data_IF_338161772154
#
_entry.id   IF_338161772154
#
_cell.length_a   1.000
_cell.length_b   1.000
_cell.length_c   1.000
_cell.angle_alpha   90.00
_cell.angle_beta   90.00
_cell.angle_gamma   90.00
#
_symmetry.space_group_name_H-M   'P 1'
#
loop_
_entity.id
_entity.type
_entity.pdbx_description
1 polymer ?
#
# COMPACT_ATOMS: atom_id res chain seq x y z
N UNK A 1 -35.89 8.09 -19.79
CA UNK A 1 -34.73 8.12 -19.65
C UNK A 1 -33.59 8.31 -18.29
N UNK A 2 -33.02 7.68 -18.16
CA UNK A 2 -32.43 7.51 -16.93
C UNK A 2 -30.99 8.47 -17.04
N UNK A 3 -31.02 9.30 -16.62
CA UNK A 3 -29.93 10.12 -15.79
C UNK A 3 -28.63 9.51 -16.00
N UNK A 4 -26.86 10.31 -16.46
CA UNK A 4 -26.39 9.49 -16.30
C UNK A 4 -25.78 9.61 -14.65
N UNK A 5 -25.56 7.51 -14.48
CA UNK A 5 -25.27 7.44 -13.48
C UNK A 5 -23.93 8.26 -12.86
N UNK A 6 -24.26 8.77 -11.62
CA UNK A 6 -22.91 9.45 -10.94
C UNK A 6 -21.73 8.33 -10.61
N UNK A 7 -20.47 8.08 -11.14
CA UNK A 7 -19.86 7.04 -11.23
C UNK A 7 -18.81 7.93 -9.89
N UNK A 8 -19.34 7.23 -8.76
CA UNK A 8 -18.56 7.81 -7.64
C UNK A 8 -17.27 6.85 -7.82
N UNK A 9 -16.23 7.64 -7.83
CA UNK A 9 -15.02 7.17 -7.82
C UNK A 9 -14.77 6.90 -6.30
N UNK A 10 -13.98 5.81 -6.42
CA UNK A 10 -13.77 5.52 -4.40
C UNK A 10 -12.37 6.42 -3.98
N UNK A 11 -12.47 7.03 -3.11
CA UNK A 11 -11.49 7.58 -2.47
C UNK A 11 -10.22 6.70 -1.64
N UNK A 12 -9.04 7.01 -2.06
CA UNK A 12 -8.08 5.94 -2.26
C UNK A 12 -6.75 7.15 -1.26
N UNK A 13 -6.10 6.34 -0.33
CA UNK A 13 -5.02 6.94 0.48
C UNK A 13 -3.72 6.56 -0.29
N UNK A 14 -2.87 7.11 -0.38
CA UNK A 14 -1.60 6.94 -1.05
C UNK A 14 -0.33 7.42 0.43
N UNK A 15 0.17 6.16 1.27
CA UNK A 15 0.83 6.84 2.02
C UNK A 15 2.36 6.46 1.44
N UNK A 16 3.58 7.50 1.78
CA UNK A 16 4.99 7.28 1.26
C UNK A 16 5.65 7.51 3.05
N UNK A 17 6.49 6.51 3.54
CA UNK A 17 7.27 6.63 4.01
C UNK A 17 8.78 7.93 3.42
N UNK A 18 9.90 8.64 4.61
CA UNK A 18 10.20 9.44 3.83
C UNK A 18 11.70 8.41 4.06
N UNK A 19 11.85 7.71 4.91
CA UNK A 19 13.50 7.63 5.39
C UNK A 19 14.06 6.39 4.91
N UNK A 20 14.91 6.32 3.89
CA UNK A 20 15.13 5.13 3.10
C UNK A 20 13.84 4.47 1.88
N UNK A 21 13.03 5.58 1.68
CA UNK A 21 12.13 5.16 0.81
C UNK A 21 11.95 6.56 0.02
N UNK A 22 11.77 7.48 0.12
CA UNK A 22 11.69 8.81 -0.73
C UNK A 22 13.55 9.84 -0.46
N UNK A 23 13.94 9.37 0.67
CA UNK A 23 15.15 9.89 0.81
C UNK A 23 16.02 8.94 1.32
N UNK A 24 17.32 9.03 0.17
CA UNK A 24 18.04 7.99 0.50
C UNK A 24 18.61 8.10 2.19
N UNK A 25 18.68 7.24 2.98
CA UNK A 25 19.33 7.06 4.28
C UNK A 25 20.50 6.75 4.75
N UNK A 26 21.20 6.20 3.21
CA UNK A 26 22.69 5.47 3.35
C UNK A 26 23.70 6.84 4.01
N UNK A 27 23.17 8.05 3.95
CA UNK A 27 23.99 9.53 4.30
C UNK A 27 24.07 9.57 5.74
N UNK A 28 22.92 8.83 6.80
CA UNK A 28 23.15 8.97 8.01
C UNK A 28 24.27 9.14 8.61
N UNK A 29 25.95 8.99 8.38
CA UNK A 29 26.84 8.76 9.04
C UNK A 29 26.84 9.95 10.22
N UNK A 30 26.87 9.72 11.23
CA UNK A 30 27.68 10.05 12.67
C UNK A 30 27.58 11.57 13.19
N UNK A 31 26.99 12.18 12.92
CA UNK A 31 26.99 13.73 13.65
C UNK A 31 25.42 14.35 13.56
N UNK A 32 24.94 14.03 14.99
CA UNK A 32 23.87 14.86 15.20
C UNK A 32 23.06 16.52 14.85
N UNK A 33 24.73 17.01 14.93
CA UNK A 33 24.45 18.67 14.64
C UNK A 33 24.25 19.23 13.01
N UNK A 34 24.82 18.01 12.04
CA UNK A 34 24.38 18.60 10.63
C UNK A 34 22.99 17.54 9.99
N UNK A 35 23.02 16.77 10.66
CA UNK A 35 21.08 16.06 10.56
C UNK A 35 20.11 16.72 9.54
N UNK A 36 20.09 18.43 10.23
CA UNK A 36 19.26 19.22 9.25
C UNK A 36 20.04 19.47 7.49
N UNK A 37 21.24 19.76 7.62
CA UNK A 37 21.66 19.78 6.33
C UNK A 37 22.08 18.83 5.51
N UNK A 38 22.02 17.68 6.14
CA UNK A 38 22.43 16.59 5.42
C UNK A 38 21.00 16.15 5.01
N UNK A 39 19.49 16.29 5.36
CA UNK A 39 18.64 16.21 5.35
C UNK A 39 17.83 16.83 3.82
N UNK A 40 18.20 18.28 3.93
CA UNK A 40 17.59 18.99 3.09
C UNK A 40 17.76 18.67 1.67
N UNK A 41 19.69 18.47 1.55
CA UNK A 41 20.13 17.90 0.19
C UNK A 41 20.03 16.49 -0.12
N UNK A 42 19.42 15.70 0.84
CA UNK A 42 19.59 13.96 0.42
C UNK A 42 18.74 13.69 -0.95
N UNK A 43 19.57 12.74 -1.44
CA UNK A 43 19.35 12.55 -2.70
C UNK A 43 17.95 11.49 -2.84
N UNK A 44 17.12 11.27 -3.76
CA UNK A 44 16.17 11.08 -4.42
C UNK A 44 16.45 9.50 -3.95
N UNK A 45 15.05 8.91 -3.40
CA UNK A 45 15.25 7.45 -4.08
C UNK A 45 13.83 7.11 -5.30
N UNK A 46 14.03 5.87 -6.18
CA UNK A 46 13.34 6.03 -7.50
C UNK A 46 12.06 6.00 -6.87
N UNK A 47 11.77 5.57 -6.07
CA UNK A 47 10.01 5.90 -5.66
C UNK A 47 9.42 7.49 -5.57
N UNK A 48 10.46 8.33 -5.39
CA UNK A 48 9.86 9.63 -5.62
C UNK A 48 9.15 9.94 -7.11
N UNK A 49 9.43 9.37 -8.21
CA UNK A 49 9.00 9.95 -9.41
C UNK A 49 6.87 8.77 -9.20
N UNK A 50 7.04 7.69 -8.57
CA UNK A 50 5.24 7.71 -8.35
C UNK A 50 4.55 8.38 -7.05
N UNK A 51 5.42 9.26 -6.58
CA UNK A 51 4.96 10.03 -5.63
C UNK A 51 4.73 11.54 -6.36
N UNK A 52 5.20 12.10 -7.15
CA UNK A 52 5.07 12.93 -8.30
C UNK A 52 3.69 12.45 -8.48
N UNK A 53 3.72 11.01 -9.68
CA UNK A 53 3.03 10.44 -10.22
C UNK A 53 1.24 10.53 -9.01
N UNK A 54 1.32 9.98 -8.23
CA UNK A 54 0.61 9.96 -7.52
C UNK A 54 -0.39 11.71 -7.07
N UNK A 55 0.66 12.60 -6.75
CA UNK A 55 0.07 13.39 -6.50
C UNK A 55 -0.58 14.45 -7.69
N UNK A 56 -0.38 14.23 -8.88
CA UNK A 56 -0.91 14.85 -10.32
C UNK A 56 -2.02 13.80 -10.39
N UNK A 57 -2.90 12.92 -9.69
CA UNK A 57 -4.17 12.58 -9.96
C UNK A 57 -4.97 12.68 -9.32
N UNK A 58 -6.75 12.74 -10.01
CA UNK A 58 -7.35 13.89 -10.06
C UNK A 58 -8.43 13.67 -8.04
N UNK A 59 -8.90 14.66 -7.89
CA UNK A 59 -9.29 15.16 -6.08
C UNK A 59 -9.94 13.80 -5.81
N UNK A 60 -9.43 12.60 -5.68
CA UNK A 60 -10.13 11.40 -4.69
C UNK A 60 -8.64 10.82 -4.48
N UNK A 61 -7.82 11.11 -4.41
CA UNK A 61 -6.32 10.77 -3.95
C UNK A 61 -5.81 11.31 -2.81
N UNK A 62 -5.88 10.88 -1.68
CA UNK A 62 -5.15 12.06 -0.57
C UNK A 62 -3.73 10.82 -0.38
N UNK A 63 -2.57 12.00 -0.78
CA UNK A 63 -1.09 11.82 -0.58
C UNK A 63 -0.62 12.33 0.71
N UNK A 64 -0.42 10.98 1.84
CA UNK A 64 0.34 11.25 3.02
C UNK A 64 1.74 10.90 2.81
N UNK A 65 2.67 12.20 3.55
CA UNK A 65 4.47 11.07 3.94
C UNK A 65 4.00 10.94 5.09
N UNK A 66 4.65 10.23 5.81
CA UNK A 66 4.76 9.29 7.18
C UNK A 66 6.06 9.34 7.50
N UNK A 67 6.69 9.46 8.71
CA UNK A 67 7.99 9.49 8.93
C UNK A 67 8.01 8.97 9.96
N UNK A 68 8.96 7.71 10.90
CA UNK A 68 9.31 7.84 11.76
C UNK A 68 10.19 9.24 12.91
N UNK A 69 10.72 10.44 11.86
CA UNK A 69 11.56 11.32 12.78
C UNK A 69 10.70 11.62 13.74
N UNK A 70 11.48 12.28 14.30
CA UNK A 70 10.78 13.39 15.70
C UNK A 70 10.03 14.21 15.14
N UNK A 71 9.39 14.56 15.64
CA UNK A 71 8.48 15.87 15.21
C UNK A 71 9.48 17.25 15.46
N UNK A 72 10.46 17.34 15.86
CA UNK A 72 11.23 18.67 16.35
C UNK A 72 12.31 18.19 14.67
N UNK A 73 12.11 17.58 13.90
CA UNK A 73 12.24 17.71 12.38
C UNK A 73 11.99 18.10 11.69
N UNK A 74 10.42 18.18 11.84
CA UNK A 74 9.26 18.67 10.85
C UNK A 74 9.43 19.65 9.78
N UNK A 75 10.26 20.86 10.59
CA UNK A 75 10.82 21.96 9.71
C UNK A 75 12.19 21.41 8.74
N UNK A 76 12.73 20.74 9.02
CA UNK A 76 13.70 20.17 7.96
C UNK A 76 13.12 19.34 6.61
N UNK A 77 11.93 18.20 7.39
CA UNK A 77 11.46 17.36 6.44
C UNK A 77 10.44 17.82 5.57
N UNK A 78 9.48 19.10 6.10
CA UNK A 78 8.92 19.77 4.83
C UNK A 78 9.58 20.72 4.09
N UNK A 79 10.59 21.03 4.58
CA UNK A 79 11.81 21.39 3.68
C UNK A 79 11.87 21.06 2.47
N UNK A 80 12.38 19.93 2.72
CA UNK A 80 12.71 18.81 1.64
C UNK A 80 11.89 18.41 0.76
N UNK A 81 10.79 17.98 1.15
CA UNK A 81 9.15 17.65 0.62
C UNK A 81 9.19 19.40 -0.28
N UNK A 82 8.67 20.24 0.21
CA UNK A 82 9.10 21.41 -0.61
C UNK A 82 9.81 21.42 -2.28
N UNK A 83 11.04 21.60 -1.70
CA UNK A 83 12.21 21.70 -2.58
C UNK A 83 12.13 20.59 -3.82
N UNK A 84 11.10 19.36 -3.49
CA UNK A 84 11.01 18.18 -4.48
C UNK A 84 9.42 18.68 -4.80
N UNK A 85 8.96 19.64 -4.39
CA UNK A 85 7.38 19.67 -5.39
C UNK A 85 6.49 18.95 -5.02
N UNK A 86 6.97 18.53 -3.74
CA UNK A 86 5.68 16.98 -2.77
C UNK A 86 5.14 18.12 -1.68
N UNK A 87 3.84 17.81 -2.05
CA UNK A 87 2.61 18.63 -1.24
C UNK A 87 2.04 18.38 -0.31
N UNK A 88 1.87 17.02 -0.65
CA UNK A 88 0.44 16.19 0.49
C UNK A 88 1.16 15.97 1.73
N UNK A 89 0.20 15.82 2.44
CA UNK A 89 0.34 15.87 4.03
C UNK A 89 1.12 14.86 4.68
N UNK A 90 2.32 15.94 5.35
CA UNK A 90 3.56 15.41 6.18
C UNK A 90 2.78 14.95 7.43
N UNK A 91 3.24 14.08 8.32
CA UNK A 91 2.98 13.58 9.93
C UNK A 91 4.63 13.26 10.27
N UNK A 92 4.65 13.47 11.09
CA UNK A 92 5.96 12.83 11.63
C UNK A 92 5.82 12.35 13.06
N UNK A 93 6.30 11.91 13.66
CA UNK A 93 6.28 10.79 15.37
C UNK A 93 6.20 11.90 16.62
N UNK A 94 5.08 11.98 17.09
CA UNK A 94 5.59 12.85 18.18
C UNK A 94 6.57 11.98 19.09
N UNK A 95 7.17 13.79 19.83
CA UNK A 95 8.09 13.13 20.78
C UNK A 95 8.03 12.18 22.04
N UNK A 96 6.82 12.03 22.37
CA UNK A 96 6.23 10.93 23.55
C UNK A 96 6.18 9.46 22.77
N UNK A 97 6.85 9.45 21.59
CA UNK A 97 6.46 7.70 21.28
C UNK A 97 8.07 7.51 20.82
N UNK A 98 8.54 6.68 21.71
CA UNK A 98 9.70 6.14 21.17
C UNK A 98 10.28 5.33 20.23
N UNK A 99 11.34 5.08 19.64
CA UNK A 99 12.25 5.24 18.72
C UNK A 99 11.09 3.11 18.35
N UNK A 100 11.89 2.37 19.28
CA UNK A 100 11.21 1.27 19.10
C UNK A 100 9.62 0.70 19.17
N UNK A 101 8.56 2.16 19.09
CA UNK A 101 7.24 2.19 19.10
C UNK A 101 6.99 2.72 17.95
N UNK A 102 7.86 3.09 16.76
CA UNK A 102 7.39 3.64 15.23
C UNK A 102 6.69 2.40 14.85
N UNK A 103 6.94 1.67 14.62
CA UNK A 103 6.26 0.43 13.45
C UNK A 103 4.51 0.17 14.23
N UNK A 104 4.01 0.48 15.98
CA UNK A 104 3.09 0.04 16.41
C UNK A 104 2.52 1.55 15.91
N UNK A 105 3.13 3.16 15.91
CA UNK A 105 2.65 4.06 15.87
C UNK A 105 1.83 4.68 14.13
N UNK A 106 3.28 3.74 13.31
CA UNK A 106 2.84 4.15 11.88
C UNK A 106 1.41 3.73 11.44
N UNK A 107 1.56 2.01 11.97
CA UNK A 107 0.33 1.49 11.91
C UNK A 107 -1.40 2.01 12.59
N UNK A 108 -1.22 2.54 13.63
CA UNK A 108 -2.12 3.21 14.38
C UNK A 108 -2.26 4.53 13.84
N UNK A 109 -1.59 5.47 12.84
CA UNK A 109 -1.96 6.41 12.07
C UNK A 109 -2.25 6.35 10.79
N UNK A 110 -1.63 5.05 10.21
CA UNK A 110 -2.49 4.99 9.14
C UNK A 110 -4.12 4.46 9.07
N UNK A 111 -4.35 3.60 10.44
CA UNK A 111 -5.82 3.15 10.51
C UNK A 111 -6.30 4.12 10.74
N UNK A 112 -6.14 4.84 11.46
CA UNK A 112 -6.88 6.52 11.79
C UNK A 112 -7.14 7.14 10.86
N UNK A 113 -5.91 7.13 9.61
CA UNK A 113 -6.39 8.41 8.62
C UNK A 113 -7.55 7.17 7.74
N UNK A 114 -7.20 5.92 7.41
CA UNK A 114 -8.55 4.95 6.95
C UNK A 114 -9.78 5.45 7.59
N UNK A 115 -9.99 5.20 8.80
CA UNK A 115 -11.46 5.82 9.36
C UNK A 115 -11.33 6.85 8.95
N UNK A 116 -10.84 8.53 9.62
CA UNK A 116 -10.91 9.79 8.98
C UNK A 116 -11.88 9.78 8.23
N UNK A 117 -11.16 8.96 6.63
CA UNK A 117 -10.81 9.96 5.30
C UNK A 117 -11.74 9.22 4.62
N UNK A 118 -12.04 7.79 4.84
CA UNK A 118 -13.02 6.77 4.43
C UNK A 118 -12.72 6.40 2.99
N UNK A 119 -11.54 6.25 3.31
CA UNK A 119 -10.99 5.69 2.46
C UNK A 119 -11.16 4.09 1.86
N UNK A 120 -11.33 3.54 0.83
CA UNK A 120 -11.71 1.95 0.46
C UNK A 120 -10.34 1.81 0.24
N UNK A 121 -9.31 1.93 0.13
CA UNK A 121 -8.26 1.11 0.30
C UNK A 121 -6.72 2.13 0.27
N UNK A 122 -6.04 1.58 0.43
CA UNK A 122 -4.79 2.17 1.52
C UNK A 122 -3.36 1.36 0.64
N UNK A 123 -2.45 2.65 -0.22
CA UNK A 123 -0.99 1.84 -0.62
C UNK A 123 -0.08 2.44 -0.26
N UNK A 124 1.16 1.71 1.11
CA UNK A 124 1.58 2.54 1.28
C UNK A 124 3.18 1.73 1.06
N UNK A 125 3.57 2.69 0.57
CA UNK A 125 5.25 2.52 0.21
C UNK A 125 5.95 2.84 1.73
N UNK A 126 6.88 1.89 1.63
CA UNK A 126 7.59 1.56 3.19
C UNK A 126 9.01 0.90 2.90
N UNK A 127 9.98 1.22 3.51
CA UNK A 127 11.41 0.59 3.33
C UNK A 127 11.78 -0.25 4.47
N UNK A 128 11.01 -0.62 5.68
CA UNK A 128 11.15 -0.93 6.98
C UNK A 128 9.74 -1.95 6.74
N UNK A 129 10.47 -3.57 6.76
CA UNK A 129 9.38 -4.19 6.55
C UNK A 129 9.09 -4.36 8.08
N UNK A 130 9.16 -4.31 9.05
CA UNK A 130 8.80 -4.23 10.47
C UNK A 130 7.26 -3.77 10.28
N UNK A 131 7.68 -2.35 10.20
CA UNK A 131 6.58 -1.02 9.51
C UNK A 131 5.50 -1.94 8.99
N UNK A 132 6.14 -1.83 7.69
CA UNK A 132 4.69 -2.45 7.02
C UNK A 132 3.99 -3.49 7.91
N UNK A 133 4.51 -4.62 8.35
CA UNK A 133 4.20 -5.95 9.19
C UNK A 133 3.34 -5.36 9.97
N UNK A 134 3.58 -4.37 10.55
CA UNK A 134 2.59 -3.79 12.03
C UNK A 134 1.27 -3.07 11.40
N UNK A 135 1.41 -2.23 10.20
CA UNK A 135 0.96 -1.61 9.56
C UNK A 135 -0.28 -2.64 8.99
N UNK A 136 -0.01 -3.81 8.50
CA UNK A 136 -0.81 -4.62 7.87
C UNK A 136 -1.79 -5.22 9.09
N UNK A 137 -1.35 -5.58 9.82
CA UNK A 137 -1.31 -6.44 11.45
C UNK A 137 -3.06 -5.45 11.63
N UNK A 138 -2.50 -4.07 11.22
CA UNK A 138 -3.49 -3.23 12.12
C UNK A 138 -4.91 -2.80 11.41
N UNK A 139 -4.95 -3.21 10.20
CA UNK A 139 -5.96 -2.25 9.35
C UNK A 139 -6.93 -3.96 8.23
N UNK A 140 -8.11 -3.68 8.69
CA UNK A 140 -9.05 -4.39 8.37
C UNK A 140 -7.85 -5.08 6.73
N UNK A 141 -8.91 -6.97 6.51
CA UNK A 141 -8.22 -7.36 5.24
C UNK A 141 -8.94 -6.48 4.01
N UNK A 142 -7.66 -6.61 2.87
CA UNK A 142 -8.28 -5.97 1.94
C UNK A 142 -7.56 -4.67 1.79
N UNK A 143 -7.69 -4.26 2.79
CA UNK A 143 -7.76 -2.73 2.61
C UNK A 143 -6.30 -2.03 2.27
N UNK A 144 -5.25 -2.89 2.49
CA UNK A 144 -3.84 -2.30 2.27
C UNK A 144 -3.41 -2.68 0.64
N UNK A 145 -2.67 -2.06 0.59
CA UNK A 145 -1.67 -2.73 -0.65
C UNK A 145 -0.38 -2.28 -0.31
N UNK A 146 0.78 -3.47 0.49
CA UNK A 146 1.93 -3.00 0.71
C UNK A 146 2.66 -3.14 -0.37
N UNK A 147 3.87 -1.68 -0.32
CA UNK A 147 4.68 -2.03 -1.20
C UNK A 147 6.03 -1.31 -0.18
N UNK A 148 6.80 -2.67 -0.13
CA UNK A 148 8.03 -2.38 0.00
C UNK A 148 9.00 -2.15 -0.70
N UNK A 149 9.75 -1.31 -0.37
CA UNK A 149 11.05 -0.13 -0.94
C UNK A 149 12.26 -0.83 -0.91
N UNK A 150 13.23 -1.20 -1.67
CA UNK A 150 14.60 -1.60 -1.61
C UNK A 150 15.70 -0.14 -1.72
N UNK A 151 16.57 0.06 -0.95
CA UNK A 151 17.61 0.97 -1.56
C UNK A 151 18.67 1.26 -2.74
N UNK A 152 18.06 0.09 -3.99
CA UNK A 152 18.46 -0.25 -5.26
C UNK A 152 16.97 0.60 -6.42
N UNK A 153 15.63 0.81 -5.67
CA UNK A 153 14.54 0.92 -6.07
C UNK A 153 13.95 -0.21 -6.98
N UNK A 154 14.36 -1.29 -6.41
CA UNK A 154 13.56 -2.38 -6.59
C UNK A 154 12.63 -2.89 -5.46
N UNK A 155 11.27 -2.58 -6.53
CA UNK A 155 10.05 -3.01 -5.72
C UNK A 155 9.78 -4.26 -5.34
N UNK A 156 10.21 -4.86 -4.15
CA UNK A 156 9.71 -6.47 -4.19
C UNK A 156 8.34 -6.02 -2.99
N UNK A 157 7.07 -6.29 -3.41
CA UNK A 157 6.11 -6.77 -2.25
C UNK A 157 6.63 -8.07 -1.24
N UNK A 158 6.69 -7.88 -0.10
CA UNK A 158 7.33 -8.89 0.89
C UNK A 158 6.60 -10.37 0.30
N UNK A 159 7.52 -10.90 0.03
CA UNK A 159 7.48 -12.39 -0.53
C UNK A 159 5.91 -13.45 -0.41
N UNK A 160 5.32 -12.63 -1.52
CA UNK A 160 4.39 -13.59 -2.05
C UNK A 160 3.76 -13.38 -2.93
N UNK A 161 4.76 -13.08 -3.68
CA UNK A 161 4.63 -13.17 -5.59
C UNK A 161 5.18 -14.80 -6.29
N UNK A 162 5.10 -15.62 -5.17
CA UNK A 162 5.73 -17.39 -6.08
C UNK A 162 4.54 -17.50 -7.14
N UNK A 163 3.79 -16.58 -7.31
CA UNK A 163 2.97 -17.24 -8.44
C UNK A 163 2.91 -16.73 -9.61
N UNK A 164 4.48 -15.98 -9.97
CA UNK A 164 4.44 -15.55 -11.51
C UNK A 164 3.54 -14.65 -12.50
N UNK A 165 2.13 -14.62 -11.56
CA UNK A 165 1.10 -13.34 -12.08
C UNK A 165 1.35 -12.43 -12.04
N UNK A 166 0.63 -11.22 -12.75
CA UNK A 166 0.11 -9.82 -12.77
C UNK A 166 -0.08 -9.73 -11.57
N UNK A 167 0.35 -8.38 -11.30
CA UNK A 167 0.15 -8.13 -9.62
C UNK A 167 -1.44 -7.99 -9.54
N UNK A 168 -2.31 -7.18 -10.70
CA UNK A 168 -3.33 -7.12 -10.99
C UNK A 168 -4.30 -8.03 -10.59
N UNK A 169 -3.80 -9.40 -11.14
CA UNK A 169 -4.74 -10.43 -11.33
C UNK A 169 -4.37 -11.49 -9.91
N UNK A 170 -3.61 -11.03 -8.99
CA UNK A 170 -3.11 -11.32 -7.76
C UNK A 170 -4.25 -10.85 -6.86
N UNK A 171 -4.56 -9.39 -6.93
CA UNK A 171 -5.50 -8.53 -5.88
C UNK A 171 -6.53 -8.94 -6.59
N UNK A 172 -7.42 -9.05 -7.46
CA UNK A 172 -8.27 -9.71 -8.54
C UNK A 172 -8.85 -11.00 -7.68
N UNK A 173 -7.70 -11.95 -7.47
CA UNK A 173 -7.83 -13.12 -6.94
C UNK A 173 -8.01 -13.10 -5.30
N UNK A 174 -7.32 -12.19 -4.54
CA UNK A 174 -7.80 -12.10 -3.28
C UNK A 174 -9.53 -11.46 -3.08
N UNK A 175 -9.38 -10.49 -4.33
CA UNK A 175 -11.32 -9.97 -3.34
C UNK A 175 -12.00 -11.06 -4.16
N UNK A 176 -11.84 -12.10 -5.13
CA UNK A 176 -12.80 -13.36 -5.43
C UNK A 176 -12.56 -14.27 -4.34
N UNK A 177 -11.91 -14.46 -3.77
CA UNK A 177 -11.61 -15.70 -2.99
C UNK A 177 -12.03 -14.98 -1.59
N UNK A 178 -11.65 -13.70 -1.07
CA UNK A 178 -12.54 -13.41 -0.15
C UNK A 178 -13.85 -13.33 -0.10
N UNK A 179 -14.82 -12.33 -1.13
CA UNK A 179 -15.80 -13.02 -1.09
C UNK A 179 -16.59 -14.65 -1.49
N UNK A 180 -15.92 -15.82 -1.90
CA UNK A 180 -16.38 -16.55 -1.96
C UNK A 180 -16.11 -17.37 -0.52
N UNK A 181 -14.98 -17.62 0.23
CA UNK A 181 -14.61 -18.40 1.36
C UNK A 181 -13.86 -17.39 2.51
N UNK A 182 -14.81 -16.73 2.47
CA UNK A 182 -14.31 -15.29 4.01
C UNK A 182 -13.95 -15.76 5.05
N UNK A 183 -14.43 -17.12 5.54
CA UNK A 183 -14.35 -17.99 6.96
C UNK A 183 -13.15 -18.76 6.43
N UNK A 184 -12.73 -19.05 5.69
CA UNK A 184 -11.74 -19.84 5.32
C UNK A 184 -10.24 -19.72 4.67
N UNK A 185 -9.38 -19.04 5.65
CA UNK A 185 -8.46 -18.21 5.38
C UNK A 185 -7.15 -19.36 4.39
N UNK A 186 -7.77 -20.48 4.14
CA UNK A 186 -7.00 -21.74 3.73
C UNK A 186 -6.16 -21.45 2.07
N UNK A 187 -7.91 -20.64 1.63
CA UNK A 187 -6.69 -20.20 -0.19
C UNK A 187 -6.59 -19.61 -0.50
N UNK A 188 -5.37 -19.18 1.01
CA UNK A 188 -3.97 -18.21 0.48
C UNK A 188 -2.94 -18.82 0.56
N UNK A 189 -3.15 -20.20 0.38
CA UNK A 189 -2.38 -21.25 0.06
C UNK A 189 -2.07 -21.75 -1.32
N UNK A 190 -3.34 -21.62 -1.77
CA UNK A 190 -3.01 -20.98 -3.46
C UNK A 190 -2.15 -19.99 -4.27
N UNK A 191 -1.94 -19.12 -3.46
CA UNK A 191 -1.10 -17.34 -3.42
C UNK A 191 0.40 -17.56 -3.31
N UNK A 192 0.71 -18.76 -2.62
CA UNK A 192 2.35 -19.27 -2.59
C UNK A 192 2.84 -20.08 -3.42
N UNK A 193 1.93 -20.77 -4.10
CA UNK A 193 2.15 -21.75 -5.20
C UNK A 193 3.01 -20.58 -6.91
N UNK A 194 3.86 -21.32 -7.35
CA UNK A 194 3.84 -20.98 -8.87
C UNK A 194 2.56 -21.22 -9.77
N UNK A 195 2.30 -20.03 -11.01
CA UNK A 195 1.26 -20.86 -11.60
C UNK A 195 1.49 -20.41 -13.06
N UNK A 196 1.08 -21.10 -13.90
CA UNK A 196 1.83 -20.59 -15.35
C UNK A 196 0.70 -20.00 -15.76
N UNK A 197 -0.62 -19.52 -15.53
CA UNK A 197 -1.46 -18.94 -16.04
C UNK A 197 -2.56 -18.44 -14.92
N UNK A 198 -3.04 -17.34 -15.30
CA UNK A 198 -4.80 -16.92 -14.44
C UNK A 198 -5.17 -17.72 -14.52
N UNK A 199 -5.72 -18.51 -15.59
CA UNK A 199 -6.68 -19.61 -16.13
C UNK A 199 -6.49 -20.63 -14.99
N UNK A 200 -5.50 -21.60 -14.98
CA UNK A 200 -4.69 -21.94 -14.02
C UNK A 200 -5.15 -22.11 -12.34
N UNK A 201 -4.97 -20.64 -12.09
CA UNK A 201 -5.23 -20.24 -10.92
C UNK A 201 -6.64 -20.36 -11.11
N UNK A 202 -7.55 -19.48 -11.36
CA UNK A 202 -9.04 -19.85 -11.42
C UNK A 202 -9.44 -21.06 -11.20
N UNK A 203 -8.90 -22.22 -12.16
CA UNK A 203 -9.44 -23.16 -11.81
C UNK A 203 -8.99 -24.30 -10.45
N UNK A 204 -7.94 -24.13 -9.98
CA UNK A 204 -8.11 -24.50 -8.97
C UNK A 204 -8.67 -23.69 -7.50
N UNK A 205 -9.02 -22.69 -7.41
CA UNK A 205 -10.04 -21.50 -7.07
C UNK A 205 -11.27 -22.03 -6.96
N UNK A 206 -11.45 -22.91 -8.08
CA UNK A 206 -12.73 -23.60 -8.62
C UNK A 206 -13.31 -24.49 -7.89
N UNK A 207 -11.90 -25.20 -8.03
CA UNK A 207 -12.27 -26.93 -7.35
C UNK A 207 -12.34 -26.86 -5.90
N UNK A 208 -11.45 -25.26 -5.50
CA UNK A 208 -11.18 -25.33 -3.85
C UNK A 208 -12.68 -25.01 -3.45
N UNK A 209 -13.40 -24.02 -3.90
CA UNK A 209 -14.42 -23.66 -3.24
C UNK A 209 -16.03 -24.35 -3.37
N UNK A 210 -15.28 -26.00 -4.19
CA UNK A 210 -16.77 -27.06 -4.51
C UNK A 210 -17.58 -26.89 -3.82
N UNK A 211 -18.82 -27.18 -4.46
CA UNK A 211 -20.43 -26.61 -4.42
C UNK A 211 -20.90 -26.28 -5.64
N UNK A 212 -22.22 -26.53 -6.23
CA UNK A 212 -22.95 -26.54 -7.45
C UNK A 212 -23.64 -25.19 -7.59
N UNK A 213 -23.31 -24.76 -6.19
CA UNK A 213 -24.13 -22.81 -6.34
C UNK A 213 -22.97 -21.97 -6.31
N UNK A 214 -21.60 -22.08 -5.21
CA UNK A 214 -20.62 -21.73 -4.96
C UNK A 214 -19.90 -21.36 -6.71
N UNK A 215 -20.15 -22.92 -7.31
CA UNK A 215 -19.40 -22.28 -9.17
C UNK A 215 -19.86 -21.87 -9.87
N UNK A 216 -21.32 -21.61 -10.05
CA UNK A 216 -21.84 -20.75 -10.51
C UNK A 216 -21.50 -19.18 -10.19
N UNK A 217 -21.73 -18.61 -9.17
CA UNK A 217 -21.11 -17.70 -8.30
C UNK A 217 -19.93 -17.30 -8.72
N UNK A 218 -18.96 -18.08 -8.29
CA UNK A 218 -17.37 -17.89 -8.77
C UNK A 218 -17.33 -17.60 -10.18
N UNK A 219 -18.11 -17.94 -11.10
CA UNK A 219 -17.86 -17.53 -12.45
C UNK A 219 -18.48 -16.49 -12.58
N UNK A 220 -19.38 -15.67 -12.56
CA UNK A 220 -20.42 -14.59 -12.07
C UNK A 220 -19.58 -13.71 -11.76
N UNK A 221 -18.33 -13.79 -10.30
CA UNK A 221 -17.56 -12.98 -9.90
C UNK A 221 -16.30 -13.07 -10.46
N UNK A 222 -15.88 -13.96 -11.01
CA UNK A 222 -14.62 -13.60 -12.10
C UNK A 222 -14.62 -12.57 -13.40
N UNK A 223 -16.51 -12.87 -13.62
CA UNK A 223 -16.14 -11.94 -14.86
C UNK A 223 -16.57 -10.33 -14.21
N UNK A 224 -17.46 -10.15 -13.22
CA UNK A 224 -17.46 -8.93 -12.52
C UNK A 224 -15.60 -8.47 -12.26
N UNK A 225 -14.82 -9.24 -11.89
CA UNK A 225 -14.17 -8.54 -11.17
C UNK A 225 -12.95 -7.93 -12.26
N UNK A 226 -12.83 -8.89 -13.37
CA UNK A 226 -11.79 -8.99 -14.59
C UNK A 226 -12.20 -8.54 -15.70
N UNK A 227 -13.60 -8.42 -15.92
CA UNK A 227 -14.55 -7.38 -17.25
C UNK A 227 -15.02 -6.47 -16.90
N UNK A 228 -15.02 -6.02 -15.48
CA UNK A 228 -16.06 -5.13 -15.15
C UNK A 228 -17.80 -4.97 -15.30
N UNK A 229 -18.50 -6.29 -15.89
CA UNK A 229 -19.25 -5.65 -16.09
C UNK A 229 -20.37 -6.90 -15.44
N UNK A 230 -21.55 -6.13 -14.84
CA UNK A 230 -22.46 -6.70 -14.14
C UNK A 230 -23.44 -7.43 -15.07
N UNK A 231 -23.19 -9.04 -15.08
CA UNK A 231 -24.23 -9.66 -15.42
C UNK A 231 -25.22 -9.86 -14.95
#
# INVERSE_FOLDING_TARGET
MDGPENVVLPHVGVIFDLDGTLIDSTHRSEAPNDLMELMADAPLEPVYTEAKAWESKPLHVDVVYLTGRDQQLWTVSKLWLSKHKLFGKCICRPPSVPEEDVPVWKATVVAELLAKHGWTHVTVYENDKTNLLAIEAALPPHTLIPTLVKGDGEKTVPESNVTGLPEQDIVNFKILMGRLAPEDPSWKSLLVRKWPSRSALLDSAQDYISGKHKRRMFRQLVDEIWLGERA
#
